data_IF_106288758532
#
_entry.id   IF_106288758532
#
_cell.length_a   1.000
_cell.length_b   1.000
_cell.length_c   1.000
_cell.angle_alpha   90.00
_cell.angle_beta   90.00
_cell.angle_gamma   90.00
#
_symmetry.space_group_name_H-M   'P 1'
#
loop_
_entity.id
_entity.type
_entity.pdbx_description
1 polymer ?
#
# COMPACT_ATOMS: atom_id res chain seq x y z
N UNK A 1 68.05 -27.08 -0.04
CA UNK A 1 67.24 -27.36 -1.05
C UNK A 1 66.34 -28.51 -0.11
N UNK A 2 65.48 -27.51 0.22
CA UNK A 2 64.09 -27.90 1.38
C UNK A 2 63.21 -28.57 0.34
N UNK A 3 62.64 -29.78 0.43
CA UNK A 3 61.48 -30.42 -0.29
C UNK A 3 60.38 -29.59 -0.12
N UNK A 4 59.30 -29.00 -1.32
CA UNK A 4 58.18 -28.05 -0.86
C UNK A 4 57.35 -29.25 -1.28
N UNK A 5 57.49 -30.69 -0.87
CA UNK A 5 56.29 -31.63 -0.88
C UNK A 5 55.61 -32.06 -0.09
N UNK A 6 55.84 -31.95 1.29
CA UNK A 6 55.43 -32.89 2.21
C UNK A 6 53.98 -31.81 3.17
N UNK A 7 53.30 -30.94 2.24
CA UNK A 7 52.54 -30.15 3.43
C UNK A 7 50.95 -30.11 3.22
N UNK A 8 50.93 -31.13 1.79
CA UNK A 8 49.85 -31.40 1.15
C UNK A 8 48.79 -32.69 1.55
N UNK A 9 49.06 -33.13 2.69
CA UNK A 9 48.58 -34.40 3.27
C UNK A 9 47.74 -34.79 4.51
N UNK A 10 46.44 -34.24 4.69
CA UNK A 10 45.97 -34.99 5.66
C UNK A 10 45.01 -33.98 6.13
N UNK A 11 44.42 -33.26 4.75
CA UNK A 11 42.97 -32.48 5.11
C UNK A 11 41.66 -33.47 4.91
N UNK A 12 41.33 -33.93 5.54
CA UNK A 12 39.66 -34.84 5.70
C UNK A 12 38.84 -33.38 4.72
N UNK A 13 38.55 -33.90 3.53
CA UNK A 13 37.15 -33.57 3.44
C UNK A 13 36.27 -33.39 4.05
N UNK A 14 35.74 -32.68 5.04
CA UNK A 14 34.34 -32.57 6.06
C UNK A 14 33.03 -33.38 4.52
N UNK A 15 32.91 -34.13 4.91
CA UNK A 15 31.97 -33.76 3.78
C UNK A 15 30.04 -33.04 3.50
N UNK A 16 29.96 -32.83 2.30
CA UNK A 16 29.08 -31.58 2.37
C UNK A 16 27.50 -32.01 2.18
N UNK A 17 27.35 -32.69 3.05
CA UNK A 17 26.30 -33.63 3.71
C UNK A 17 25.59 -33.01 4.72
N UNK A 18 26.32 -32.10 5.63
CA UNK A 18 26.03 -31.35 6.53
C UNK A 18 25.25 -29.60 6.99
N UNK A 19 25.01 -29.58 5.68
CA UNK A 19 24.21 -27.87 5.32
C UNK A 19 22.91 -28.50 5.29
N UNK A 20 22.40 -28.87 6.10
CA UNK A 20 20.60 -29.13 5.58
C UNK A 20 20.52 -27.97 5.75
N UNK A 21 19.23 -27.20 4.61
CA UNK A 21 18.46 -25.99 4.48
C UNK A 21 18.15 -26.05 6.12
N UNK A 22 18.09 -24.62 6.53
CA UNK A 22 17.30 -24.99 8.15
C UNK A 22 15.70 -24.98 7.25
N UNK A 23 14.95 -26.19 7.45
CA UNK A 23 13.48 -26.17 7.23
C UNK A 23 12.49 -25.47 8.11
N UNK A 24 12.48 -24.27 8.22
CA UNK A 24 11.60 -23.31 8.25
C UNK A 24 10.12 -24.57 8.53
N UNK A 25 10.19 -25.44 9.01
CA UNK A 25 8.19 -26.07 8.86
C UNK A 25 7.93 -25.11 9.76
N UNK A 26 6.67 -24.56 9.54
CA UNK A 26 5.99 -23.66 10.15
C UNK A 26 4.69 -24.97 10.54
N UNK A 27 5.67 -25.64 11.57
CA UNK A 27 4.31 -27.21 11.87
C UNK A 27 3.00 -26.79 12.98
N UNK A 28 2.75 -25.62 13.27
CA UNK A 28 2.22 -24.47 14.01
C UNK A 28 0.85 -24.28 12.78
N UNK A 29 -0.43 -24.57 12.83
CA UNK A 29 -1.42 -23.49 12.86
C UNK A 29 -1.59 -22.87 13.44
N UNK A 30 -1.65 -21.36 13.24
CA UNK A 30 -1.60 -20.52 14.02
C UNK A 30 -3.36 -20.75 14.48
N UNK A 31 -2.97 -21.13 15.98
CA UNK A 31 -4.73 -21.49 16.86
C UNK A 31 -5.74 -20.32 16.68
N UNK A 32 -5.02 -19.26 16.61
CA UNK A 32 -5.68 -17.49 16.71
C UNK A 32 -6.54 -17.00 15.50
N UNK A 33 -7.56 -17.80 15.28
CA UNK A 33 -8.29 -17.02 14.61
C UNK A 33 -9.03 -16.35 15.23
N UNK A 34 -8.48 -14.69 14.79
CA UNK A 34 -8.97 -13.57 15.19
C UNK A 34 -10.16 -13.42 13.83
N UNK A 35 -11.50 -13.55 14.69
CA UNK A 35 -12.55 -13.47 14.14
C UNK A 35 -13.15 -12.03 13.75
N UNK A 36 -12.38 -11.09 14.31
CA UNK A 36 -12.18 -9.72 14.13
C UNK A 36 -12.45 -9.74 12.14
N UNK A 37 -13.48 -9.54 11.38
CA UNK A 37 -13.68 -9.25 10.59
C UNK A 37 -12.84 -7.69 10.17
N UNK A 38 -12.36 -7.50 9.41
CA UNK A 38 -11.85 -6.49 8.96
C UNK A 38 -12.66 -5.10 9.32
N UNK A 39 -13.96 -5.17 8.93
CA UNK A 39 -14.72 -4.22 9.63
C UNK A 39 -14.68 -4.03 11.56
N UNK A 40 -14.69 -4.81 11.96
CA UNK A 40 -14.58 -4.87 13.41
C UNK A 40 -13.02 -4.18 13.65
N UNK A 41 -12.31 -4.56 13.31
CA UNK A 41 -10.62 -3.73 13.59
C UNK A 41 -10.89 -2.48 13.05
N UNK A 42 -11.23 -1.92 12.06
CA UNK A 42 -11.56 -0.05 11.26
C UNK A 42 -12.25 0.36 12.33
N UNK A 43 -14.09 -0.24 13.42
CA UNK A 43 -14.21 0.21 14.65
C UNK A 43 -13.65 0.58 15.55
N UNK A 44 -12.98 -0.09 15.89
CA UNK A 44 -11.64 -0.48 17.11
C UNK A 44 -10.60 0.79 16.95
N UNK A 45 -10.66 1.43 15.90
CA UNK A 45 -9.44 2.27 15.32
C UNK A 45 -9.79 3.54 15.72
N UNK A 46 -11.57 3.88 16.04
CA UNK A 46 -11.69 5.25 16.30
C UNK A 46 -12.42 5.37 15.15
N UNK A 47 -13.52 6.25 15.24
CA UNK A 47 -14.59 6.92 14.51
C UNK A 47 -13.61 7.60 12.79
N UNK A 48 -13.25 6.75 12.32
CA UNK A 48 -12.20 7.42 11.12
C UNK A 48 -13.25 6.90 9.98
N UNK A 49 -13.37 7.68 8.70
CA UNK A 49 -14.32 7.40 7.85
C UNK A 49 -13.49 6.16 7.26
N UNK A 50 -14.11 5.00 6.70
CA UNK A 50 -14.45 3.98 6.12
C UNK A 50 -14.61 4.14 4.92
N UNK A 51 -13.99 4.20 3.58
CA UNK A 51 -14.61 4.59 2.46
C UNK A 51 -14.79 2.62 2.33
N UNK A 52 -15.52 1.97 2.20
CA UNK A 52 -15.58 0.83 1.84
C UNK A 52 -16.48 0.26 0.48
N UNK A 53 -16.12 -0.71 -0.03
CA UNK A 53 -17.11 -0.58 -1.29
C UNK A 53 -18.19 -2.36 -1.47
N UNK A 54 -19.13 -2.42 -2.04
CA UNK A 54 -19.64 -3.49 -1.79
C UNK A 54 -19.50 -3.80 -3.28
N UNK A 55 -19.16 -5.41 -3.54
CA UNK A 55 -18.72 -5.67 -5.30
C UNK A 55 -19.95 -6.68 -5.15
N UNK A 56 -20.56 -6.81 -6.22
CA UNK A 56 -21.59 -7.96 -6.45
C UNK A 56 -19.92 -8.25 -7.55
N UNK A 57 -20.15 -9.71 -7.14
CA UNK A 57 -19.25 -10.97 -8.13
C UNK A 57 -19.86 -10.86 -9.26
N UNK A 58 -19.03 -9.82 -10.46
CA UNK A 58 -19.75 -10.17 -11.58
C UNK A 58 -18.03 -11.49 -11.99
N UNK A 59 -19.55 -12.49 -12.21
CA UNK A 59 -18.27 -13.57 -12.62
C UNK A 59 -17.65 -13.32 -14.47
N UNK A 60 -15.78 -13.02 -13.82
CA UNK A 60 -15.29 -12.89 -15.12
C UNK A 60 -15.21 -14.10 -15.42
N UNK A 61 -15.69 -14.41 -16.87
CA UNK A 61 -16.03 -15.39 -18.17
C UNK A 61 -14.32 -15.17 -18.61
N UNK A 62 -13.78 -15.92 -18.27
CA UNK A 62 -11.95 -16.20 -17.95
C UNK A 62 -12.33 -16.90 -19.46
N UNK A 63 -12.28 -16.18 -20.41
CA UNK A 63 -11.27 -16.92 -22.25
C UNK A 63 -10.56 -17.90 -22.03
N UNK A 64 -10.31 -19.29 -21.74
CA UNK A 64 -8.92 -19.70 -21.72
C UNK A 64 -8.39 -19.64 -23.52
N UNK A 65 -7.21 -19.50 -23.55
CA UNK A 65 -6.89 -19.08 -24.54
C UNK A 65 -5.19 -18.69 -24.63
N UNK A 66 -4.03 -19.99 -23.78
CA UNK A 66 -3.13 -19.58 -23.56
C UNK A 66 -2.37 -20.89 -23.10
N UNK A 67 -1.30 -21.46 -23.90
CA UNK A 67 -0.45 -22.53 -23.47
C UNK A 67 0.10 -22.75 -22.12
N UNK A 68 -0.52 -23.70 -21.74
CA UNK A 68 0.61 -23.86 -20.03
C UNK A 68 2.15 -24.35 -20.23
N UNK A 69 2.73 -23.47 -19.85
CA UNK A 69 4.15 -23.11 -19.48
C UNK A 69 4.58 -23.84 -18.50
N UNK A 70 4.89 -25.19 -18.54
CA UNK A 70 4.80 -26.03 -16.96
C UNK A 70 5.97 -25.47 -16.77
N UNK A 71 5.82 -24.27 -15.39
CA UNK A 71 5.93 -23.40 -14.11
C UNK A 71 5.23 -23.96 -13.46
N UNK A 72 5.10 -24.36 -12.08
CA UNK A 72 4.46 -24.07 -10.91
C UNK A 72 3.87 -22.65 -10.27
N UNK A 73 2.93 -22.42 -11.29
CA UNK A 73 1.92 -21.20 -10.88
C UNK A 73 1.56 -21.07 -9.98
N UNK A 74 1.92 -20.58 -9.08
CA UNK A 74 1.88 -19.16 -7.96
C UNK A 74 0.73 -18.10 -8.43
N UNK A 75 -0.60 -18.81 -8.35
CA UNK A 75 -1.74 -17.76 -9.23
C UNK A 75 -1.90 -16.91 -7.86
N UNK A 76 -1.38 -15.67 -7.51
CA UNK A 76 -1.54 -14.86 -6.94
C UNK A 76 -3.22 -14.19 -6.85
N UNK A 77 -3.93 -14.25 -5.63
CA UNK A 77 -4.88 -13.64 -5.35
C UNK A 77 -5.34 -12.64 -5.91
N UNK A 78 -6.21 -12.37 -6.29
CA UNK A 78 -6.81 -11.10 -6.93
C UNK A 78 -6.91 -9.80 -6.20
N UNK A 79 -5.97 -9.26 -6.68
CA UNK A 79 -6.26 -7.42 -5.36
C UNK A 79 -7.93 -7.43 -5.01
N UNK A 80 -7.94 -6.78 -4.25
CA UNK A 80 -8.75 -6.28 -3.71
C UNK A 80 -9.33 -5.47 -4.21
N UNK A 81 -10.77 -4.84 -4.78
CA UNK A 81 -11.05 -3.96 -5.88
C UNK A 81 -12.04 -3.00 -4.70
N UNK A 82 -11.74 -3.12 -3.13
CA UNK A 82 -12.35 -1.80 -2.06
C UNK A 82 -11.31 -0.72 -2.03
N UNK A 83 -11.80 0.25 -1.74
CA UNK A 83 -11.08 1.45 -1.44
C UNK A 83 -10.51 1.13 -0.06
N UNK A 84 -11.18 0.97 0.76
CA UNK A 84 -11.25 0.41 2.11
C UNK A 84 -9.87 -0.44 2.63
N UNK A 85 -9.72 -1.32 1.62
CA UNK A 85 -8.50 -2.05 2.02
C UNK A 85 -7.25 -1.58 1.59
N UNK A 86 -7.40 -0.36 0.74
CA UNK A 86 -5.91 0.20 0.59
C UNK A 86 -5.90 1.55 1.18
N UNK A 87 -6.59 2.35 1.68
CA UNK A 87 -6.95 4.17 1.83
C UNK A 87 -7.78 4.14 2.81
N UNK A 88 -7.56 4.88 3.71
CA UNK A 88 -8.61 5.17 5.21
C UNK A 88 -8.25 6.78 5.47
N UNK A 89 -9.20 7.87 5.31
CA UNK A 89 -8.58 8.98 5.92
C UNK A 89 -9.68 9.49 7.10
N UNK A 90 -8.72 9.40 7.84
CA UNK A 90 -8.83 9.45 9.77
C UNK A 90 -9.92 11.07 10.03
N UNK A 91 -10.14 11.18 11.28
CA UNK A 91 -11.00 12.13 11.56
C UNK A 91 -9.97 13.32 11.83
N UNK A 92 -8.71 13.04 12.42
CA UNK A 92 -7.61 13.73 12.45
C UNK A 92 -7.26 14.45 11.19
N UNK A 93 -7.66 14.10 10.03
CA UNK A 93 -7.24 14.52 8.73
C UNK A 93 -6.09 13.98 7.76
N UNK A 94 -5.56 12.65 8.83
CA UNK A 94 -4.59 12.14 8.41
C UNK A 94 -4.96 11.04 7.06
N UNK A 95 -4.26 10.46 5.95
CA UNK A 95 -4.44 9.67 5.61
C UNK A 95 -3.66 8.27 5.63
N UNK A 96 -4.24 7.38 5.78
CA UNK A 96 -3.60 6.09 6.14
C UNK A 96 -3.41 5.02 5.00
N UNK A 97 -2.44 4.29 4.50
CA UNK A 97 -2.34 3.78 3.12
C UNK A 97 -1.99 2.40 3.67
N UNK A 98 -2.85 1.03 3.22
CA UNK A 98 -2.17 -0.09 3.43
C UNK A 98 -1.70 -0.32 2.08
N UNK A 99 -0.20 -1.54 1.88
CA UNK A 99 0.21 -2.05 1.37
C UNK A 99 1.10 -3.20 1.87
N UNK A 100 1.02 -4.16 1.39
CA UNK A 100 1.96 -5.17 1.36
C UNK A 100 3.46 -5.16 1.04
N UNK A 101 3.73 -4.51 0.36
CA UNK A 101 5.23 -3.80 0.11
C UNK A 101 5.82 -3.28 0.81
N UNK A 102 7.13 -3.21 0.95
CA UNK A 102 8.15 -3.08 2.15
C UNK A 102 9.02 -2.06 1.59
N UNK A 103 9.24 -1.47 2.63
CA UNK A 103 10.47 -0.29 2.37
C UNK A 103 11.93 -1.09 3.10
N UNK A 104 12.98 -1.34 2.32
CA UNK A 104 14.26 -1.86 2.26
C UNK A 104 15.27 -0.70 1.87
N UNK A 105 15.07 0.07 1.99
CA UNK A 105 15.97 1.20 2.17
C UNK A 105 16.28 2.00 0.25
N UNK A 106 14.80 1.20 -0.43
CA UNK A 106 14.84 2.06 -1.84
C UNK A 106 14.20 3.11 -1.58
N UNK A 107 13.56 3.74 -0.99
CA UNK A 107 13.08 4.89 -1.24
C UNK A 107 11.32 4.66 -1.71
N UNK A 108 10.58 3.41 -1.66
CA UNK A 108 9.56 2.96 -1.99
C UNK A 108 8.52 4.06 -1.13
N UNK A 109 8.64 3.78 0.15
CA UNK A 109 7.08 4.27 1.10
C UNK A 109 6.71 5.99 1.11
N UNK A 110 8.29 6.90 0.36
CA UNK A 110 8.23 8.10 -0.15
C UNK A 110 7.28 8.32 -1.81
N UNK A 111 7.74 7.27 -1.96
CA UNK A 111 7.24 7.45 -4.03
C UNK A 111 5.62 7.15 -4.18
N UNK A 112 5.70 6.20 -3.23
CA UNK A 112 3.91 5.25 -2.92
C UNK A 112 3.11 6.69 -2.19
N UNK A 113 3.85 7.39 -1.39
CA UNK A 113 2.66 8.63 -0.34
C UNK A 113 2.79 9.76 -1.74
N UNK A 114 3.70 9.92 -2.70
CA UNK A 114 4.05 10.99 -3.57
C UNK A 114 2.73 10.77 -4.62
N UNK A 115 2.16 9.23 -5.22
CA UNK A 115 1.15 8.87 -6.08
C UNK A 115 0.20 9.01 -5.36
N UNK A 116 0.22 8.57 -4.05
CA UNK A 116 -1.41 9.08 -3.43
C UNK A 116 -2.04 11.07 -2.93
N UNK A 117 -0.71 11.38 -2.73
CA UNK A 117 -1.06 12.29 -2.48
C UNK A 117 -1.19 13.23 -3.59
N UNK A 118 -0.70 13.19 -4.30
CA UNK A 118 -1.00 13.27 -6.35
C UNK A 118 -2.04 12.98 -6.59
N UNK A 119 -2.96 12.18 -6.42
CA UNK A 119 -4.44 11.38 -7.12
C UNK A 119 -5.65 11.91 -5.97
N UNK A 120 -5.29 11.91 -4.63
CA UNK A 120 -5.94 12.09 -3.46
C UNK A 120 -6.16 13.72 -3.63
N UNK A 121 -5.39 14.57 -4.47
CA UNK A 121 -5.64 16.18 -4.05
C UNK A 121 -4.63 16.18 -2.78
N UNK A 122 -3.73 15.95 -2.02
CA UNK A 122 -3.99 15.94 -0.59
C UNK A 122 -2.49 16.02 -0.01
N UNK A 123 -2.55 16.69 0.91
CA UNK A 123 -0.98 17.35 1.37
C UNK A 123 -0.23 15.54 1.71
N UNK A 124 1.20 15.89 0.91
CA UNK A 124 1.91 14.33 1.42
C UNK A 124 2.53 14.71 2.45
N UNK A 125 2.42 15.47 3.54
CA UNK A 125 2.99 15.06 4.81
C UNK A 125 1.64 14.60 5.66
N UNK A 126 0.27 14.69 5.30
CA UNK A 126 -0.55 13.91 6.45
C UNK A 126 -1.11 12.37 5.49
N UNK A 127 -0.16 12.10 4.60
CA UNK A 127 0.29 10.62 4.19
C UNK A 127 1.26 9.76 4.48
N UNK A 128 0.49 8.81 5.18
CA UNK A 128 1.12 7.51 6.25
C UNK A 128 0.89 6.37 5.39
N UNK A 129 2.00 5.41 5.60
CA UNK A 129 1.67 4.16 4.73
C UNK A 129 2.50 3.12 5.87
N UNK A 130 1.29 2.19 6.29
CA UNK A 130 1.67 1.27 6.66
C UNK A 130 1.58 0.07 5.60
N UNK A 131 2.93 -0.59 6.11
CA UNK A 131 3.47 -1.53 4.85
C UNK A 131 4.34 -2.82 5.65
N UNK A 132 4.13 -3.56 4.26
CA UNK A 132 4.14 -5.56 4.81
C UNK A 132 3.82 -5.74 6.48
N UNK A 133 2.32 -4.99 6.90
CA UNK A 133 2.23 -6.08 7.59
C UNK A 133 0.99 -6.75 7.87
N UNK A 134 1.33 -8.20 7.99
CA UNK A 134 0.27 -9.46 7.13
C UNK A 134 -0.50 -9.40 7.90
N UNK A 135 -1.14 -8.66 8.87
CA UNK A 135 -2.91 -8.59 10.08
C UNK A 135 -3.30 -7.41 9.07
N UNK A 136 -2.88 -6.21 8.53
CA UNK A 136 -3.12 -5.33 8.34
C UNK A 136 -3.19 -4.82 6.73
N UNK A 137 -2.48 -5.16 6.04
CA UNK A 137 -2.18 -4.82 4.26
C UNK A 137 -2.84 -6.12 3.53
N UNK A 138 -3.26 -5.64 2.30
CA UNK A 138 -3.68 -6.63 1.51
C UNK A 138 -2.16 -7.97 0.92
N UNK A 139 -2.83 -8.96 0.95
CA UNK A 139 -1.90 -9.56 0.27
C UNK A 139 -0.67 -9.24 -0.43
N UNK A 140 0.74 -9.47 -0.78
CA UNK A 140 1.30 -8.83 -1.49
C UNK A 140 2.39 -10.83 -1.40
N UNK A 141 2.98 -10.81 -2.55
CA UNK A 141 3.86 -12.08 -3.06
C UNK A 141 5.59 -11.36 -2.75
N UNK A 142 5.86 -10.47 -2.56
CA UNK A 142 6.53 -9.61 -2.03
C UNK A 142 7.44 -8.30 -2.60
N UNK A 143 8.56 -7.61 -2.35
CA UNK A 143 9.15 -6.45 -2.56
C UNK A 143 10.32 -7.06 -3.58
N UNK A 144 10.20 -7.48 -4.60
CA UNK A 144 11.95 -7.76 -5.55
C UNK A 144 11.55 -7.64 -7.56
N UNK A 145 12.32 -7.46 -7.88
CA UNK A 145 12.66 -7.67 -9.34
C UNK A 145 12.02 -5.79 -9.89
N UNK A 146 12.22 -5.10 -9.18
CA UNK A 146 11.98 -3.43 -9.21
C UNK A 146 10.19 -3.43 -9.54
N UNK A 147 9.89 -4.32 -9.49
CA UNK A 147 8.22 -3.89 -9.79
C UNK A 147 7.34 -3.23 -9.16
N UNK A 148 7.68 -2.87 -7.60
CA UNK A 148 6.91 -1.73 -6.84
C UNK A 148 5.94 -0.85 -7.53
N UNK A 149 6.64 -0.21 -8.43
CA UNK A 149 6.60 1.52 -8.73
C UNK A 149 5.59 1.05 -10.30
N UNK A 150 6.01 -0.02 -10.97
CA UNK A 150 5.32 -0.28 -12.22
C UNK A 150 3.74 -0.84 -11.52
N UNK A 151 3.75 -1.62 -10.46
CA UNK A 151 2.62 -2.06 -10.46
C UNK A 151 1.77 -1.27 -9.08
N UNK A 152 2.60 -1.76 -7.92
CA UNK A 152 1.74 -0.97 -6.62
C UNK A 152 1.28 -0.08 -6.57
N UNK A 153 2.27 1.33 -7.66
CA UNK A 153 2.19 2.78 -7.43
C UNK A 153 0.79 2.80 -8.80
N UNK A 154 1.02 1.90 -9.48
CA UNK A 154 -0.61 2.23 -10.65
C UNK A 154 -1.56 2.09 -9.77
N UNK A 155 -1.88 0.83 -8.86
CA UNK A 155 -2.79 0.19 -8.03
C UNK A 155 -2.90 1.55 -7.21
N UNK A 156 -2.04 2.16 -6.23
CA UNK A 156 -2.98 2.98 -5.22
C UNK A 156 -2.77 4.23 -5.95
N UNK A 157 -2.84 4.54 -7.40
CA UNK A 157 -3.28 5.71 -7.99
C UNK A 157 -4.50 5.78 -8.50
N UNK A 158 -5.07 4.17 -8.83
CA UNK A 158 -6.22 3.94 -9.43
C UNK A 158 -7.22 4.08 -7.70
N UNK A 159 -6.84 3.27 -6.82
CA UNK A 159 -7.93 3.61 -5.26
C UNK A 159 -7.85 5.19 -5.48
N UNK A 160 -6.84 6.10 -5.15
CA UNK A 160 -6.83 7.14 -4.54
C UNK A 160 -7.67 7.92 -5.46
N UNK A 161 -7.19 7.93 -6.81
CA UNK A 161 -8.90 8.68 -7.93
C UNK A 161 -9.73 8.46 -8.23
N UNK A 162 -10.39 7.27 -7.29
CA UNK A 162 -11.46 6.66 -7.16
C UNK A 162 -11.99 6.99 -5.26
N UNK A 163 -11.56 7.05 -4.70
CA UNK A 163 -11.36 8.00 -3.45
C UNK A 163 -11.73 9.70 -3.62
N UNK A 164 -10.88 10.44 -4.51
CA UNK A 164 -11.07 11.54 -4.69
C UNK A 164 -12.44 11.85 -5.39
N UNK A 165 -12.85 10.94 -6.56
CA UNK A 165 -13.92 11.29 -7.45
C UNK A 165 -15.43 10.47 -6.57
N UNK A 166 -15.62 9.98 -5.20
CA UNK A 166 -16.46 10.06 -4.50
C UNK A 166 -16.44 10.95 -3.52
N UNK A 167 -15.59 11.44 -2.71
CA UNK A 167 -15.39 12.60 -2.24
C UNK A 167 -15.85 13.54 -2.90
N UNK A 168 -15.46 13.94 -4.05
CA UNK A 168 -16.20 14.93 -4.59
C UNK A 168 -17.62 14.95 -4.67
N UNK A 169 -18.11 13.70 -5.40
CA UNK A 169 -19.38 13.53 -5.64
C UNK A 169 -20.36 13.28 -4.40
N UNK A 170 -19.59 13.56 -3.47
CA UNK A 170 -21.00 13.57 -1.82
C UNK A 170 -20.73 14.88 -1.59
N UNK A 171 -19.43 15.74 -2.22
CA UNK A 171 -19.70 17.16 -2.06
C UNK A 171 -21.14 17.36 -2.81
N UNK A 172 -21.25 17.38 -4.19
CA UNK A 172 -21.82 17.51 -4.81
C UNK A 172 -23.67 17.62 -4.49
N UNK A 173 -23.67 16.26 -3.90
CA UNK A 173 -25.00 15.55 -3.37
C UNK A 173 -24.92 16.37 -2.46
N UNK A 174 -23.72 16.81 -1.18
CA UNK A 174 -24.56 17.51 0.07
C UNK A 174 -25.02 19.13 -0.58
N UNK A 175 -24.31 19.89 -1.65
CA UNK A 175 -24.13 20.91 -1.98
C UNK A 175 -25.56 21.23 -3.34
N UNK A 176 -26.05 20.44 -3.57
CA UNK A 176 -27.11 20.22 -4.85
C UNK A 176 -26.32 20.45 -6.15
N UNK A 177 -25.03 20.83 -6.43
CA UNK A 177 -24.35 20.77 -7.63
C UNK A 177 -24.06 19.87 -8.58
N UNK A 178 -23.83 20.33 -9.67
CA UNK A 178 -22.82 19.70 -10.56
C UNK A 178 -21.39 19.15 -10.16
N UNK A 179 -20.80 17.99 -9.97
CA UNK A 179 -19.58 18.08 -9.71
C UNK A 179 -18.47 18.01 -10.66
N UNK A 180 -18.65 18.54 -11.75
CA UNK A 180 -17.94 19.76 -13.07
C UNK A 180 -17.66 20.78 -11.95
N UNK A 181 -19.06 21.72 -11.34
CA UNK A 181 -18.32 22.74 -10.18
C UNK A 181 -17.28 22.26 -9.50
N UNK A 182 -16.81 21.39 -9.06
CA UNK A 182 -16.20 21.14 -7.75
C UNK A 182 -14.56 20.90 -8.19
N UNK A 183 -14.00 20.96 -7.08
CA UNK A 183 -12.52 20.86 -7.80
C UNK A 183 -12.02 20.48 -6.25
N UNK A 184 -11.14 19.03 -6.29
CA UNK A 184 -10.29 18.86 -4.77
C UNK A 184 -8.82 19.80 -5.19
N UNK A 185 -8.80 19.81 -3.98
CA UNK A 185 -7.72 20.34 -3.41
C UNK A 185 -7.07 20.67 -2.29
N UNK A 186 -5.65 20.53 -1.94
CA UNK A 186 -5.04 20.30 -0.76
C UNK A 186 -6.32 19.45 0.42
N UNK A 187 -6.74 18.42 -0.11
CA UNK A 187 -7.73 17.70 1.14
C UNK A 187 -9.11 18.57 1.25
N UNK A 188 -9.36 19.06 0.61
CA UNK A 188 -10.70 19.69 0.21
C UNK A 188 -11.44 19.65 -0.75
N UNK A 189 -12.81 20.17 -0.86
CA UNK A 189 -13.73 20.04 -1.91
C UNK A 189 -14.18 21.66 -2.30
N UNK A 190 -13.89 22.12 -3.07
CA UNK A 190 -14.12 23.79 -3.73
C UNK A 190 -14.87 24.19 -4.13
N UNK A 191 -16.08 24.74 -4.42
CA UNK A 191 -17.07 24.85 -5.37
C UNK A 191 -16.85 26.19 -6.43
N UNK A 192 -16.21 26.12 -7.41
CA UNK A 192 -15.16 27.07 -8.19
C UNK A 192 -16.15 28.13 -8.36
N UNK A 193 -15.57 29.42 -8.76
CA UNK A 193 -16.04 30.95 -8.78
C UNK A 193 -16.78 31.49 -7.15
N UNK A 194 -16.88 30.41 -6.28
CA UNK A 194 -16.79 30.81 -4.68
C UNK A 194 -16.38 31.02 -3.78
N UNK A 195 -16.29 31.12 -2.64
CA UNK A 195 -15.83 30.77 -1.63
C UNK A 195 -15.50 29.28 -0.48
N UNK A 196 -17.20 29.09 -1.23
CA UNK A 196 -17.57 27.61 -0.09
C UNK A 196 -16.54 26.60 -0.26
N UNK A 197 -15.62 26.20 0.44
CA UNK A 197 -14.86 24.59 0.57
C UNK A 197 -15.73 24.36 1.74
N UNK A 198 -15.47 22.46 2.07
CA UNK A 198 -15.68 21.82 2.89
C UNK A 198 -14.02 20.39 2.83
N UNK A 199 -13.76 20.25 3.57
CA UNK A 199 -12.81 19.39 3.99
C UNK A 199 -13.07 18.21 3.70
N UNK A 200 -12.21 16.96 3.36
CA UNK A 200 -12.18 16.08 3.57
C UNK A 200 -13.03 14.92 4.76
N UNK A 201 -11.98 15.40 5.66
CA UNK A 201 -12.83 15.04 7.21
C UNK A 201 -13.99 15.44 7.20
N UNK A 202 -14.11 16.50 7.01
CA UNK A 202 -15.97 17.47 7.51
C UNK A 202 -17.04 16.97 6.66
N UNK A 203 -16.52 16.18 5.59
CA UNK A 203 -17.27 16.06 4.07
C UNK A 203 -18.01 14.34 4.36
N UNK A 204 -16.84 13.38 5.17
CA UNK A 204 -17.12 11.94 5.71
C UNK A 204 -16.97 11.86 7.00
N UNK A 205 -17.25 12.74 8.00
CA UNK A 205 -17.48 12.45 9.36
C UNK A 205 -18.53 11.56 9.83
N UNK A 206 -18.75 10.44 10.05
CA UNK A 206 -19.56 9.24 10.18
C UNK A 206 -20.36 8.75 9.59
N UNK A 207 -20.03 8.81 7.85
CA UNK A 207 -20.23 8.33 7.18
C UNK A 207 -19.11 6.78 6.47
N UNK A 208 -20.01 5.19 6.41
CA UNK A 208 -19.12 4.70 5.36
C UNK A 208 -19.19 5.11 4.09
N UNK A 209 -18.05 5.48 3.34
CA UNK A 209 -18.36 5.48 1.83
C UNK A 209 -18.03 4.28 1.40
N UNK A 210 -18.89 3.18 0.29
CA UNK A 210 -19.25 2.28 -0.21
C UNK A 210 -18.85 2.61 -1.54
N UNK A 211 -17.60 2.37 -2.60
CA UNK A 211 -17.11 2.63 -3.65
C UNK A 211 -16.12 1.53 -4.41
N UNK A 212 -16.66 0.84 -5.69
CA UNK A 212 -15.84 -0.05 -6.15
C UNK A 212 -14.46 0.78 -6.62
N UNK A 213 -13.16 0.54 -7.13
CA UNK A 213 -12.71 0.98 -7.98
C UNK A 213 -12.67 0.61 -9.61
N UNK A 214 -13.20 1.65 -10.03
CA UNK A 214 -13.51 1.73 -11.26
C UNK A 214 -12.33 1.56 -11.90
N UNK A 215 -12.28 -0.31 -13.04
CA UNK A 215 -11.16 0.12 -14.00
C UNK A 215 -11.09 1.23 -14.66
N UNK A 216 -11.82 2.14 -15.47
CA UNK A 216 -11.30 2.84 -16.11
C UNK A 216 -11.06 4.48 -15.84
N UNK A 217 -10.93 4.35 -14.22
CA UNK A 217 -11.01 5.90 -13.73
C UNK A 217 -9.80 6.69 -14.29
N UNK A 218 -10.25 7.93 -14.66
CA UNK A 218 -9.44 8.97 -14.65
C UNK A 218 -8.51 9.07 -14.09
N UNK A 219 -7.17 8.98 -14.51
CA UNK A 219 -5.86 9.76 -13.54
C UNK A 219 -5.55 10.85 -13.72
N UNK A 220 -4.77 11.38 -12.95
CA UNK A 220 -3.87 12.81 -13.03
C UNK A 220 -2.97 12.53 -14.19
N UNK A 221 -3.28 13.03 -15.34
CA UNK A 221 -1.96 12.80 -15.90
C UNK A 221 -1.08 13.53 -15.74
N UNK A 222 0.67 12.96 -16.41
CA UNK A 222 1.86 13.77 -15.90
C UNK A 222 2.27 14.85 -16.03
N UNK A 223 1.63 15.47 -17.10
CA UNK A 223 1.84 17.03 -17.64
C UNK A 223 0.84 18.03 -16.06
N UNK A 224 0.49 17.23 -15.47
CA UNK A 224 -0.62 18.47 -14.34
C UNK A 224 -0.10 17.49 -12.76
N UNK A 225 0.79 17.08 -12.60
CA UNK A 225 1.36 16.51 -11.59
C UNK A 225 2.32 17.64 -11.12
N UNK A 226 1.98 17.47 -9.58
CA UNK A 226 2.14 19.04 -8.26
C UNK A 226 3.35 18.31 -7.28
N UNK A 227 3.30 16.92 -6.99
CA UNK A 227 3.42 16.16 -5.76
C UNK A 227 4.27 14.91 -6.59
N UNK A 228 3.56 14.15 -7.77
CA UNK A 228 4.18 12.90 -7.94
C UNK A 228 5.74 13.49 -9.20
N UNK A 229 6.69 12.40 -9.07
CA UNK A 229 7.73 13.29 -10.10
C UNK A 229 8.47 14.50 -9.27
N UNK A 230 8.12 15.13 -8.45
CA UNK A 230 8.99 15.78 -7.39
C UNK A 230 10.10 15.22 -6.55
N UNK A 231 10.51 16.19 -6.87
CA UNK A 231 11.90 16.10 -5.66
C UNK A 231 11.05 16.39 -4.32
N UNK A 232 11.47 15.81 -3.26
CA UNK A 232 11.31 15.55 -1.98
C UNK A 232 12.17 15.39 -1.04
N UNK A 233 11.96 15.63 0.26
CA UNK A 233 12.40 14.79 1.16
C UNK A 233 12.02 13.44 1.75
N UNK A 234 13.19 12.32 1.60
CA UNK A 234 12.54 11.09 2.12
C UNK A 234 11.97 11.06 2.95
N UNK A 235 10.69 10.37 3.21
CA UNK A 235 10.14 10.21 4.62
C UNK A 235 11.15 9.36 5.76
N UNK A 236 11.03 9.54 6.74
CA UNK A 236 12.06 9.17 8.11
C UNK A 236 13.32 9.37 7.31
N UNK A 237 14.05 10.03 6.47
CA UNK A 237 15.32 10.42 6.06
C UNK A 237 15.94 10.99 6.96
N UNK A 238 15.67 12.35 7.96
CA UNK A 238 16.29 12.66 8.55
C UNK A 238 16.64 11.51 10.34
N UNK A 239 16.20 10.65 10.10
CA UNK A 239 16.55 9.79 10.95
C UNK A 239 17.43 9.10 10.53
N UNK A 240 17.12 8.39 9.23
CA UNK A 240 18.33 7.89 8.99
C UNK A 240 19.90 8.33 9.32
N UNK A 241 19.98 10.03 8.32
CA UNK A 241 21.29 10.50 8.76
C UNK A 241 21.64 10.97 9.87
N UNK A 242 20.60 10.83 11.10
CA UNK A 242 21.13 11.66 11.87
C UNK A 242 21.18 9.66 12.84
N UNK A 243 21.06 8.60 12.79
CA UNK A 243 21.30 7.30 13.42
C UNK A 243 20.50 7.26 14.20
N UNK A 244 19.08 7.71 14.19
CA UNK A 244 18.12 7.38 15.07
C UNK A 244 16.78 6.22 14.46
N UNK A 245 17.22 5.95 12.92
CA UNK A 245 16.71 4.44 12.62
C UNK A 245 16.72 3.41 12.69
N UNK A 246 15.97 2.80 13.55
CA UNK A 246 16.01 1.63 13.98
C UNK A 246 15.51 0.38 12.89
N UNK A 247 16.41 -0.02 12.90
CA UNK A 247 17.24 -1.20 12.25
C UNK A 247 16.08 -2.55 12.32
N UNK A 248 16.31 -3.66 12.05
CA UNK A 248 15.42 -5.03 12.91
C UNK A 248 16.81 -5.63 13.72
N UNK A 249 18.12 -5.48 13.35
CA UNK A 249 19.10 -5.93 13.64
C UNK A 249 19.25 -4.74 15.36
N UNK A 250 18.40 -4.15 15.54
CA UNK A 250 18.52 -3.04 16.27
C UNK A 250 17.58 -3.20 17.79
N UNK A 251 16.33 -4.34 17.51
CA UNK A 251 15.74 -4.84 18.08
C UNK A 251 16.19 -6.20 19.10
N UNK A 252 15.79 -5.51 20.21
CA UNK A 252 16.34 -6.91 21.36
C UNK A 252 14.87 -6.93 21.66
N UNK A 253 14.58 -8.17 21.68
CA UNK A 253 13.27 -8.70 23.08
C UNK A 253 14.07 -9.13 24.24
N UNK A 254 13.54 -9.02 25.34
CA UNK A 254 13.32 -9.68 26.76
C UNK A 254 13.42 -10.64 26.26
N UNK A 255 14.40 -11.87 27.16
CA UNK A 255 14.00 -12.89 26.66
C UNK A 255 16.08 -14.06 27.40
#
# INVERSE_FOLDING_TARGET
MIDERSIFSGGKTAAADELEPERYEFRARAVHHFDLQRRDFFKLLGAGVLVACAIKPVAARQEAGGRPSGGVGFSEPPLPQEISAWLHVGENGGVTVYTGKVEIGQNIRTSLAQAVAEELRYPIAKVELVMGDTQLTPYDMGTFGSRTTPTMNLQLRKVAAAARHQIVALAAMKWNVDSQKLKAVSGRVELTGTKRSITYTELLAGQQLTAVIPADDPLIPPAQWTVEGKSIAKVDGRDFVTGKHRYPSDQNLPG
#
